data_IF_300817244126
#
_entry.id   IF_300817244126
#
_cell.length_a   1.000
_cell.length_b   1.000
_cell.length_c   1.000
_cell.angle_alpha   90.00
_cell.angle_beta   90.00
_cell.angle_gamma   90.00
#
_symmetry.space_group_name_H-M   'P 1'
#
loop_
_entity.id
_entity.type
_entity.pdbx_description
1 polymer ?
#
# COMPACT_ATOMS: atom_id res chain seq x y z
N UNK A 1 -4.93 -9.38 -20.88
CA UNK A 1 -5.32 -8.36 -20.76
C UNK A 1 -5.56 -7.34 -19.80
N UNK A 2 -4.22 -6.07 -19.77
CA UNK A 2 -4.59 -5.75 -18.36
C UNK A 2 -5.51 -4.70 -18.35
N UNK A 3 -6.06 -4.93 -17.06
CA UNK A 3 -7.18 -4.83 -16.70
C UNK A 3 -7.00 -3.29 -15.71
N UNK A 4 -7.55 -1.94 -15.93
CA UNK A 4 -7.61 -0.45 -15.75
C UNK A 4 -8.36 -0.22 -15.38
N UNK A 5 -8.40 0.70 -13.65
CA UNK A 5 -9.45 1.16 -13.29
C UNK A 5 -10.37 2.13 -13.85
N UNK A 6 -11.43 1.98 -14.18
CA UNK A 6 -12.07 2.94 -15.05
C UNK A 6 -13.41 3.48 -14.06
N UNK A 7 -13.62 4.73 -14.06
CA UNK A 7 -15.03 5.38 -13.33
C UNK A 7 -16.14 6.12 -14.49
N UNK A 8 -16.99 5.41 -14.40
CA UNK A 8 -18.40 6.06 -15.01
C UNK A 8 -19.29 6.50 -14.45
N UNK A 9 -19.23 7.69 -14.50
CA UNK A 9 -20.20 8.81 -13.36
C UNK A 9 -21.86 8.81 -14.10
N UNK A 10 -21.98 7.98 -15.00
CA UNK A 10 -23.11 8.43 -15.63
C UNK A 10 -24.42 6.85 -15.81
N UNK A 11 -23.69 5.80 -15.19
CA UNK A 11 -23.90 4.24 -15.21
C UNK A 11 -23.54 3.65 -13.61
N UNK A 12 -22.82 4.04 -13.05
CA UNK A 12 -22.56 3.86 -11.50
C UNK A 12 -21.80 2.59 -12.07
N UNK A 13 -21.24 2.43 -13.28
CA UNK A 13 -20.56 1.69 -13.50
C UNK A 13 -18.97 1.32 -13.93
N UNK A 14 -18.19 0.90 -13.21
CA UNK A 14 -17.01 0.91 -13.58
C UNK A 14 -16.09 -0.13 -12.92
N UNK A 15 -14.93 -0.39 -13.05
CA UNK A 15 -13.85 -1.57 -12.75
C UNK A 15 -13.05 -1.26 -11.66
N UNK A 16 -13.22 -1.61 -10.39
CA UNK A 16 -12.93 -1.07 -9.17
C UNK A 16 -11.91 -1.99 -8.82
N UNK A 17 -10.91 -1.44 -8.29
CA UNK A 17 -9.82 -2.66 -7.61
C UNK A 17 -10.18 -3.02 -6.15
N UNK A 18 -10.20 -4.31 -5.99
CA UNK A 18 -10.49 -5.35 -4.92
C UNK A 18 -9.41 -6.14 -4.89
N UNK A 19 -9.53 -7.06 -3.25
CA UNK A 19 -8.76 -7.55 -2.79
C UNK A 19 -9.36 -9.00 -3.74
N UNK A 20 -8.00 -9.57 -4.24
CA UNK A 20 -8.25 -10.65 -5.28
C UNK A 20 -7.93 -12.24 -4.32
N UNK A 21 -9.11 -12.64 -3.67
CA UNK A 21 -9.56 -13.86 -3.33
C UNK A 21 -9.13 -15.26 -3.68
N UNK A 22 -8.66 -15.39 -4.96
CA UNK A 22 -8.12 -16.28 -5.91
C UNK A 22 -7.22 -16.26 -5.50
N UNK A 23 -6.34 -15.19 -5.69
CA UNK A 23 -4.77 -15.94 -5.41
C UNK A 23 -4.92 -15.82 -4.04
N UNK A 24 -4.08 -17.07 -3.75
CA UNK A 24 -4.01 -17.46 -2.57
C UNK A 24 -2.27 -17.67 -2.28
N UNK A 25 -1.47 -16.77 -1.94
CA UNK A 25 -0.40 -16.73 -1.77
C UNK A 25 0.45 -17.88 -0.81
N UNK A 26 1.53 -18.52 -1.18
CA UNK A 26 1.93 -19.51 -0.39
C UNK A 26 2.18 -18.71 1.16
N UNK A 27 1.26 -19.63 2.11
CA UNK A 27 1.21 -19.12 3.25
C UNK A 27 2.85 -19.15 4.12
N UNK A 28 3.29 -18.11 4.32
CA UNK A 28 4.42 -18.04 5.46
C UNK A 28 4.36 -18.89 6.44
N UNK A 29 5.32 -19.42 6.74
CA UNK A 29 5.79 -20.31 7.55
C UNK A 29 4.47 -20.20 8.97
N UNK A 30 3.57 -21.03 8.74
CA UNK A 30 2.90 -21.00 9.80
C UNK A 30 1.79 -20.44 10.06
N UNK A 31 1.29 -19.74 8.63
CA UNK A 31 -0.31 -18.52 8.83
C UNK A 31 -1.01 -18.70 8.25
N UNK A 32 -2.13 -18.53 8.64
CA UNK A 32 -3.71 -18.62 8.31
C UNK A 32 -3.80 -17.14 7.08
N UNK A 33 -3.81 -17.66 5.75
CA UNK A 33 -4.41 -16.65 5.14
C UNK A 33 -5.44 -15.46 5.79
N UNK A 34 -5.64 -14.25 5.94
CA UNK A 34 -7.01 -14.15 6.26
C UNK A 34 -8.09 -13.88 5.55
N UNK A 35 -9.30 -13.86 6.44
CA UNK A 35 -10.55 -13.37 5.90
C UNK A 35 -10.91 -12.68 4.86
N UNK A 36 -11.03 -13.27 3.79
CA UNK A 36 -11.57 -11.72 2.73
C UNK A 36 -12.92 -11.81 2.60
N UNK A 37 -13.67 -10.79 3.08
CA UNK A 37 -15.18 -10.34 3.39
C UNK A 37 -15.80 -9.26 2.73
N UNK A 38 -16.62 -8.96 2.37
CA UNK A 38 -17.67 -7.63 2.09
C UNK A 38 -17.36 -7.60 0.55
N UNK A 39 -17.60 -8.47 -0.88
CA UNK A 39 -17.54 -8.68 -1.89
C UNK A 39 -16.05 -7.96 -2.25
N UNK A 40 -15.20 -8.85 -1.65
CA UNK A 40 -13.60 -8.51 -1.28
C UNK A 40 -13.00 -7.44 -1.29
N UNK A 41 -13.79 -6.74 -0.65
CA UNK A 41 -12.97 -5.38 0.20
C UNK A 41 -12.37 -5.35 1.95
N UNK A 42 -12.83 -6.21 2.10
CA UNK A 42 -11.97 -6.42 3.60
C UNK A 42 -11.28 -7.59 4.13
N UNK A 43 -10.17 -7.00 4.07
CA UNK A 43 -9.01 -8.31 4.91
C UNK A 43 -8.66 -8.32 6.72
N UNK A 44 -8.82 -9.30 7.01
CA UNK A 44 -8.87 -9.88 8.59
C UNK A 44 -8.42 -10.56 8.50
N UNK A 45 -7.31 -10.48 9.41
CA UNK A 45 -6.55 -11.83 9.93
C UNK A 45 -6.67 -11.61 11.27
N UNK A 46 -6.21 -12.89 12.12
CA UNK A 46 -6.08 -12.81 13.21
C UNK A 46 -4.29 -13.15 13.59
N UNK A 47 -3.64 -13.17 14.38
CA UNK A 47 -2.58 -13.43 15.21
C UNK A 47 -1.05 -12.46 14.13
N UNK A 48 0.01 -12.21 14.73
CA UNK A 48 1.11 -11.51 14.67
C UNK A 48 1.57 -12.95 13.22
N UNK A 49 0.46 -13.00 11.97
CA UNK A 49 1.27 -13.64 10.89
C UNK A 49 1.30 -12.61 9.56
N UNK A 50 1.98 -12.47 8.89
CA UNK A 50 2.26 -12.25 7.61
C UNK A 50 1.47 -12.29 6.63
N UNK A 51 -0.07 -11.46 6.17
CA UNK A 51 -0.92 -12.67 5.68
C UNK A 51 -0.85 -11.16 4.30
N UNK A 52 -0.05 -11.57 2.92
CA UNK A 52 -0.41 -10.76 1.85
C UNK A 52 -1.74 -11.30 1.16
N UNK A 53 -2.05 -10.52 0.96
CA UNK A 53 -3.21 -10.43 -0.48
C UNK A 53 -3.23 -8.78 -1.28
N UNK A 54 -2.99 -9.16 -2.86
CA UNK A 54 -2.93 -8.68 -3.91
C UNK A 54 -4.31 -8.06 -4.22
N UNK A 55 -4.13 -7.05 -4.40
CA UNK A 55 -5.56 -6.21 -5.07
C UNK A 55 -5.58 -6.99 -6.82
N UNK A 56 -6.78 -7.02 -7.10
CA UNK A 56 -6.64 -7.68 -8.93
C UNK A 56 -6.85 -6.40 -9.78
N UNK A 57 -6.35 -5.42 -10.02
CA UNK A 57 -5.88 -4.25 -10.42
C UNK A 57 -4.27 -3.91 -10.14
N UNK A 58 -4.02 -4.14 -11.43
CA UNK A 58 -1.58 -3.81 -11.24
C UNK A 58 -1.67 -1.90 -11.76
N UNK A 59 -0.91 -1.60 -10.80
CA UNK A 59 -0.99 -0.14 -10.82
C UNK A 59 -0.25 -0.27 -12.13
N UNK A 60 -1.05 0.53 -13.28
CA UNK A 60 -0.01 0.94 -14.73
C UNK A 60 1.14 1.74 -14.91
N UNK A 61 2.30 1.49 -15.81
CA UNK A 61 3.24 1.89 -15.37
C UNK A 61 3.36 3.00 -16.23
N UNK A 62 2.62 4.18 -16.18
CA UNK A 62 2.69 5.70 -16.31
C UNK A 62 1.57 6.15 -15.84
N UNK A 63 1.84 7.61 -15.22
CA UNK A 63 0.72 8.20 -14.62
C UNK A 63 0.66 8.14 -13.40
N UNK A 64 0.07 8.89 -12.82
CA UNK A 64 -0.51 9.31 -11.31
C UNK A 64 -1.42 8.47 -10.52
N UNK A 65 -1.20 7.87 -9.60
CA UNK A 65 -2.46 6.81 -9.15
C UNK A 65 -2.83 6.90 -7.93
N UNK A 66 -3.51 6.76 -7.15
CA UNK A 66 -4.13 6.98 -5.90
C UNK A 66 -4.94 5.68 -5.18
N UNK A 67 -4.49 5.20 -4.02
CA UNK A 67 -5.57 4.02 -3.53
C UNK A 67 -5.37 4.51 -2.34
N UNK A 68 -6.79 4.01 -1.14
CA UNK A 68 -6.99 4.06 -0.19
C UNK A 68 -7.63 2.43 0.87
N UNK A 69 -7.13 2.53 2.25
CA UNK A 69 -7.68 1.95 2.86
C UNK A 69 -8.06 2.20 4.33
N UNK A 70 -9.34 1.66 4.58
CA UNK A 70 -9.49 2.33 5.95
C UNK A 70 -8.94 1.19 7.26
N UNK A 71 -8.39 1.49 8.20
CA UNK A 71 -8.58 1.17 9.44
C UNK A 71 -9.02 0.54 9.90
N UNK A 72 -9.85 -0.40 10.36
CA UNK A 72 -11.13 -1.16 10.85
C UNK A 72 -10.85 -1.60 12.63
N UNK A 73 -9.50 -2.14 12.84
CA UNK A 73 -9.51 -2.86 13.12
C UNK A 73 -7.85 -3.30 13.73
N UNK A 74 -7.28 -2.71 14.91
CA UNK A 74 -5.41 -3.69 15.20
C UNK A 74 -4.66 -1.79 14.95
N UNK A 75 -5.72 -0.71 14.42
CA UNK A 75 -4.31 0.26 14.26
C UNK A 75 -3.98 0.69 15.55
N UNK A 76 -2.44 1.31 15.32
CA UNK A 76 -1.84 2.22 16.52
C UNK A 76 -1.19 0.43 16.91
N UNK A 77 -1.51 -0.31 16.82
CA UNK A 77 -1.02 -1.44 17.58
C UNK A 77 0.98 -1.49 17.39
N UNK A 78 1.54 -1.57 18.42
CA UNK A 78 3.29 -1.99 18.06
C UNK A 78 3.50 -3.56 17.01
N UNK A 79 2.40 -4.11 17.41
CA UNK A 79 2.47 -5.64 16.78
C UNK A 79 1.87 -6.41 15.91
N UNK A 80 0.34 -5.54 15.55
CA UNK A 80 -0.45 -6.11 14.54
C UNK A 80 -1.00 -4.67 13.42
N UNK A 81 -0.30 -4.07 12.72
CA UNK A 81 -1.11 -2.84 11.68
C UNK A 81 -0.37 -3.51 10.39
N UNK A 82 -1.24 -3.04 9.26
CA UNK A 82 -1.49 -3.11 8.13
C UNK A 82 -0.43 -2.93 7.74
N UNK A 83 0.08 -3.51 6.07
CA UNK A 83 1.23 -2.27 5.31
C UNK A 83 0.54 -2.40 3.74
N UNK A 84 0.79 -1.46 3.16
CA UNK A 84 0.06 -1.67 2.11
C UNK A 84 1.07 -0.34 1.24
N UNK A 85 1.68 -1.24 -0.10
CA UNK A 85 2.41 -0.49 -1.21
C UNK A 85 1.76 -0.84 -2.64
N UNK A 86 3.10 -0.84 -3.39
CA UNK A 86 3.27 -1.49 -4.35
C UNK A 86 4.24 -2.25 -4.66
N UNK A 87 3.94 -3.41 -5.71
CA UNK A 87 5.46 -4.85 -5.85
C UNK A 87 5.17 -5.05 -7.38
N UNK A 88 6.69 -5.10 -7.67
CA UNK A 88 7.06 -5.87 -8.96
C UNK A 88 6.10 -7.16 -9.18
N UNK A 89 5.88 -7.27 -10.08
CA UNK A 89 4.69 -8.64 -10.12
C UNK A 89 5.63 -9.80 -10.76
N UNK A 90 7.03 -9.34 -11.61
CA UNK A 90 8.06 -10.02 -11.99
C UNK A 90 8.60 -10.63 -11.28
N UNK A 91 9.12 -9.97 -10.19
CA UNK A 91 9.62 -10.39 -8.73
C UNK A 91 9.01 -10.62 -7.18
N UNK A 92 7.59 -10.94 -7.40
CA UNK A 92 6.64 -10.81 -6.68
C UNK A 92 6.77 -12.42 -5.95
N UNK A 93 6.85 -12.75 -4.85
CA UNK A 93 6.80 -14.18 -4.71
C UNK A 93 6.44 -14.12 -3.29
N UNK A 94 4.93 -14.61 -2.87
CA UNK A 94 4.06 -14.71 -2.12
C UNK A 94 4.49 -15.43 -0.49
N UNK A 95 5.85 -15.76 -1.02
CA UNK A 95 6.55 -16.23 0.02
C UNK A 95 7.03 -15.25 1.39
N UNK A 96 7.28 -14.33 1.18
CA UNK A 96 7.78 -13.67 1.98
C UNK A 96 6.91 -12.54 2.51
N UNK A 97 7.25 -12.32 4.52
CA UNK A 97 6.63 -11.37 5.12
C UNK A 97 6.98 -10.28 4.51
N UNK A 98 5.88 -9.33 3.52
CA UNK A 98 5.45 -8.04 3.19
C UNK A 98 7.17 -7.22 3.40
N UNK A 99 8.29 -7.27 4.12
CA UNK A 99 8.89 -6.62 4.57
C UNK A 99 10.35 -6.70 3.73
N UNK A 100 10.62 -7.75 3.50
CA UNK A 100 12.00 -7.70 2.77
C UNK A 100 11.59 -8.71 1.16
N UNK A 101 10.45 -8.29 0.83
CA UNK A 101 10.46 -8.49 -0.86
C UNK A 101 10.92 -7.41 -1.52
N UNK A 102 11.65 -8.05 -2.53
CA UNK A 102 12.46 -7.48 -4.14
C UNK A 102 11.28 -6.95 -4.49
N UNK A 103 11.26 -5.53 -5.25
CA UNK A 103 10.54 -5.01 -5.98
C UNK A 103 9.60 -4.32 -5.34
N UNK A 104 9.25 -5.01 -4.06
CA UNK A 104 8.33 -4.06 -3.07
C UNK A 104 8.54 -2.00 -2.29
N UNK A 105 7.66 -1.31 -2.43
CA UNK A 105 7.64 -0.51 -1.81
C UNK A 105 6.49 -0.11 -0.92
N UNK A 106 6.66 -0.27 0.02
CA UNK A 106 5.15 -0.50 0.60
C UNK A 106 5.36 0.85 2.25
N UNK A 107 4.44 1.19 2.37
CA UNK A 107 4.28 1.82 4.41
C UNK A 107 3.69 0.55 4.90
N UNK A 108 4.00 0.77 6.21
CA UNK A 108 4.16 0.27 7.07
C UNK A 108 3.65 1.29 8.27
N UNK A 109 2.29 0.66 8.64
CA UNK A 109 1.95 1.31 9.82
C UNK A 109 1.81 0.48 11.42
N UNK A 110 2.85 -0.80 11.30
CA UNK A 110 3.31 -0.96 12.79
C UNK A 110 4.74 0.00 13.14
N UNK A 111 5.03 0.75 12.17
CA UNK A 111 6.85 1.33 12.69
C UNK A 111 6.75 3.26 11.89
N UNK A 112 5.36 3.14 11.27
CA UNK A 112 5.54 4.73 10.56
C UNK A 112 6.56 4.41 9.71
N UNK A 113 6.57 3.28 8.91
CA UNK A 113 8.02 3.84 7.82
C UNK A 113 7.71 3.49 6.54
N UNK A 114 8.47 3.79 5.38
CA UNK A 114 8.46 3.43 4.25
C UNK A 114 9.70 2.07 4.08
N UNK A 115 9.20 0.96 3.34
CA UNK A 115 10.14 -0.20 3.27
C UNK A 115 10.42 0.07 1.84
N UNK A 116 11.59 -0.48 1.13
CA UNK A 116 11.94 -0.73 -0.13
C UNK A 116 12.60 -2.13 -0.05
N UNK A 117 12.11 -2.74 -0.84
CA UNK A 117 13.57 -4.16 -1.31
C UNK A 117 13.70 -4.73 0.05
N UNK A 118 12.77 -4.91 1.41
CA UNK A 118 13.28 -5.11 2.66
C UNK A 118 14.21 -4.33 3.44
N UNK A 119 14.22 -2.94 2.64
CA UNK A 119 15.01 -2.36 3.72
C UNK A 119 14.20 -1.04 4.10
N UNK A 120 14.15 -0.18 5.35
CA UNK A 120 14.04 1.12 5.91
C UNK A 120 14.17 2.29 4.82
N UNK A 121 13.86 2.93 4.12
CA UNK A 121 14.09 3.90 3.44
C UNK A 121 13.79 5.79 4.09
N UNK A 122 12.39 5.71 4.79
CA UNK A 122 12.05 6.25 5.26
C UNK A 122 11.12 6.42 6.38
N UNK A 123 11.23 7.30 7.21
CA UNK A 123 10.64 7.12 8.64
C UNK A 123 9.45 8.73 8.42
N UNK A 124 8.28 8.40 8.72
CA UNK A 124 7.04 9.68 8.82
C UNK A 124 7.35 10.49 9.69
N UNK A 125 6.99 11.47 9.93
CA UNK A 125 7.05 12.50 11.70
C UNK A 125 5.61 12.46 11.50
N UNK A 126 4.69 11.71 11.28
CA UNK A 126 3.45 12.04 11.67
C UNK A 126 3.34 10.16 12.32
N UNK A 127 1.65 11.13 13.38
CA UNK A 127 1.23 9.31 14.10
C UNK A 127 1.07 8.24 13.14
N UNK A 128 0.95 7.09 13.77
CA UNK A 128 0.51 5.98 12.80
C UNK A 128 -1.36 6.16 12.84
N UNK A 129 -1.01 5.25 11.98
CA UNK A 129 -2.92 5.45 11.99
C UNK A 129 -3.73 4.45 12.78
N UNK A 130 -4.74 4.90 13.14
CA UNK A 130 -5.66 4.31 14.43
C UNK A 130 -7.07 3.44 13.62
N UNK A 131 -7.91 2.80 14.52
CA UNK A 131 -9.31 2.53 14.05
C UNK A 131 -9.80 3.80 13.80
N UNK A 132 -10.25 3.53 12.86
CA UNK A 132 -11.29 4.60 11.42
C UNK A 132 -10.56 5.91 11.20
N UNK A 133 -9.43 5.64 10.92
CA UNK A 133 -8.47 6.25 9.87
C UNK A 133 -8.51 5.79 8.89
N UNK A 134 -8.77 6.57 7.69
CA UNK A 134 -8.07 6.02 6.12
C UNK A 134 -7.05 6.51 5.54
N UNK A 135 -6.11 5.64 5.45
CA UNK A 135 -4.52 5.85 4.81
C UNK A 135 -4.68 5.72 3.05
N UNK A 136 -4.31 6.99 2.80
CA UNK A 136 -3.80 6.67 1.43
C UNK A 136 -2.16 6.27 0.84
N UNK A 137 -2.80 6.23 -0.65
CA UNK A 137 -1.15 5.91 -0.83
C UNK A 137 -1.52 6.90 -2.27
N UNK A 138 -0.78 7.85 -2.85
CA UNK A 138 -0.20 8.44 -4.18
C UNK A 138 1.30 7.49 -4.60
N UNK A 139 0.86 7.61 -5.99
CA UNK A 139 2.60 6.75 -6.93
C UNK A 139 2.25 7.69 -8.16
N UNK A 140 3.56 8.07 -8.20
CA UNK A 140 4.17 8.95 -9.76
C UNK A 140 4.89 8.27 -9.83
N UNK A 141 3.81 7.03 -11.14
CA UNK A 141 5.09 6.35 -12.03
C UNK A 141 5.76 6.72 -13.06
N UNK A 142 5.48 8.26 -13.23
CA UNK A 142 6.22 8.75 -14.66
C UNK A 142 7.88 9.73 -14.12
N UNK A 143 7.78 9.44 -12.31
CA UNK A 143 8.85 9.97 -11.81
C UNK A 143 9.15 9.17 -11.11
N UNK A 144 8.70 8.04 -10.39
CA UNK A 144 9.01 6.91 -9.54
C UNK A 144 8.54 7.48 -8.13
N UNK A 145 7.60 8.07 -7.76
CA UNK A 145 7.81 8.20 -6.36
C UNK A 145 6.65 7.55 -5.51
N UNK A 146 6.76 7.56 -4.28
CA UNK A 146 5.52 6.91 -3.42
C UNK A 146 5.26 8.44 -2.13
N UNK A 147 4.11 8.16 -2.03
CA UNK A 147 3.28 9.01 -0.78
C UNK A 147 2.49 8.27 -0.04
N UNK A 148 2.29 8.73 0.94
CA UNK A 148 1.11 8.05 2.15
C UNK A 148 0.78 9.65 2.72
N UNK A 149 -0.62 9.60 2.75
CA UNK A 149 -1.52 10.39 3.30
C UNK A 149 -1.85 9.50 4.82
N UNK A 150 -2.77 10.11 5.73
CA UNK A 150 -3.97 10.11 6.56
C UNK A 150 -5.04 11.04 6.50
N UNK A 151 -6.40 10.36 6.36
CA UNK A 151 -7.38 11.34 6.38
C UNK A 151 -7.23 12.02 5.42
N UNK A 152 -6.59 12.58 4.40
CA UNK A 152 -6.65 13.09 3.52
C UNK A 152 -5.10 14.07 3.27
N UNK A 153 -4.01 13.94 4.24
CA UNK A 153 -3.47 14.97 4.72
C UNK A 153 -1.96 14.18 4.37
N UNK A 154 -1.30 14.36 3.45
CA UNK A 154 0.07 13.66 2.96
C UNK A 154 0.90 14.42 4.30
N UNK A 155 1.23 12.86 4.57
CA UNK A 155 2.61 12.81 5.62
C UNK A 155 4.18 13.61 5.16
N UNK A 156 4.64 14.59 6.39
CA UNK A 156 6.03 14.82 6.17
C UNK A 156 7.01 13.75 6.57
N UNK A 157 8.25 13.89 5.86
CA UNK A 157 9.25 12.79 6.27
C UNK A 157 10.01 13.68 7.44
N UNK A 158 10.63 12.59 8.14
CA UNK A 158 11.39 13.27 9.13
C UNK A 158 12.06 13.74 8.88
N UNK A 159 11.93 14.84 9.58
CA UNK A 159 12.95 16.34 9.15
C UNK A 159 13.20 17.30 7.59
N UNK A 160 12.35 16.53 6.79
CA UNK A 160 12.24 17.07 5.79
C UNK A 160 10.48 17.44 5.41
N UNK A 161 10.16 17.58 4.28
CA UNK A 161 9.09 18.09 3.80
C UNK A 161 7.88 17.21 3.06
N UNK A 162 6.70 18.04 3.42
CA UNK A 162 5.50 17.58 3.48
C UNK A 162 5.45 16.71 2.35
N UNK A 163 5.01 15.51 1.90
CA UNK A 163 4.65 15.07 0.66
C UNK A 163 3.86 15.85 -0.02
N UNK A 164 4.00 16.10 -1.94
CA UNK A 164 3.64 16.38 -2.71
C UNK A 164 3.50 15.83 -4.23
N UNK A 165 2.65 14.94 -4.14
CA UNK A 165 2.22 13.97 -5.40
C UNK A 165 2.38 14.79 -6.55
N UNK A 166 2.04 16.22 -6.73
CA UNK A 166 2.12 16.83 -7.58
C UNK A 166 3.20 17.47 -8.22
N UNK A 167 4.19 17.01 -7.12
CA UNK A 167 5.83 17.73 -7.54
C UNK A 167 6.21 17.42 -8.95
N UNK A 168 6.03 16.40 -9.43
CA UNK A 168 6.38 15.96 -10.49
C UNK A 168 8.29 15.18 -10.16
N UNK A 169 9.32 15.77 -10.98
CA UNK A 169 10.18 15.87 -11.03
C UNK A 169 11.03 15.94 -9.69
N UNK A 170 10.62 16.64 -8.97
CA UNK A 170 11.34 17.26 -8.00
C UNK A 170 10.88 15.88 -6.71
N UNK A 171 9.55 15.27 -6.66
CA UNK A 171 9.94 14.50 -5.80
C UNK A 171 9.50 14.70 -4.30
N UNK A 172 9.06 15.70 -4.42
CA UNK A 172 8.71 16.80 -2.79
C UNK A 172 8.39 15.98 -2.17
N UNK A 173 8.73 15.70 -0.78
CA UNK A 173 8.36 14.66 0.64
C UNK A 173 8.35 13.34 0.15
N UNK A 174 8.28 12.78 -0.64
CA UNK A 174 8.28 11.30 -1.41
C UNK A 174 8.87 10.04 -0.47
N UNK A 175 7.98 9.45 0.28
CA UNK A 175 8.43 8.59 1.45
C UNK A 175 9.21 7.44 0.55
N UNK A 176 9.13 7.46 -0.77
CA UNK A 176 10.28 6.38 -1.34
C UNK A 176 10.62 7.02 -3.04
N UNK A 177 11.19 6.66 -3.33
CA UNK A 177 11.61 6.58 -5.21
C UNK A 177 12.42 5.35 -5.58
N UNK A 178 12.09 5.43 -7.02
CA UNK A 178 12.49 4.79 -7.72
C UNK A 178 13.16 5.34 -9.48
N UNK A 179 14.24 4.71 -10.11
CA UNK A 179 13.93 5.03 -11.04
C UNK A 179 13.31 4.23 -12.12
N UNK A 180 11.87 4.94 -13.08
CA UNK A 180 10.74 4.57 -13.77
C UNK A 180 11.77 3.86 -14.75
#
# INVERSE_FOLDING_TARGET
KQDSPTFNSSSNGGNFCTLNSIYKGSVLTAGTLGTITEGNLKHSFTNAQDASCPCTIKVPPSGKWYFEWAIIAGGGSASYSPAMGIIDPNVYTMADSGTNTAGLIAYTNYDNKIRKNGTYVTTYGGTRGSNGDVMGIAVDMDNGAFYVSKNGTYYAISGGSTGDPTSGASKTGAGGTWTP
#
